data_IF_635506815181
#
_entry.id   IF_635506815181
#
_cell.length_a   1.000
_cell.length_b   1.000
_cell.length_c   1.000
_cell.angle_alpha   90.00
_cell.angle_beta   90.00
_cell.angle_gamma   90.00
#
_symmetry.space_group_name_H-M   'P 1'
#
loop_
_entity.id
_entity.type
_entity.pdbx_description
1 polymer ?
#
# COMPACT_ATOMS: atom_id res chain seq x y z
N UNK A 1 12.92 -7.08 15.19
CA UNK A 1 12.33 -8.35 13.83
C UNK A 1 12.97 -9.47 13.47
N UNK A 2 12.39 -10.29 13.96
CA UNK A 2 13.04 -11.44 13.43
C UNK A 2 14.09 -12.09 12.13
N UNK A 3 15.29 -12.17 12.35
CA UNK A 3 16.83 -11.84 11.17
C UNK A 3 16.00 -12.21 10.13
N UNK A 4 15.37 -13.56 10.37
CA UNK A 4 14.57 -14.44 8.75
C UNK A 4 13.87 -13.58 8.38
N UNK A 5 12.88 -12.96 8.69
CA UNK A 5 11.92 -12.16 7.90
C UNK A 5 12.80 -11.28 7.68
N UNK A 6 13.93 -10.23 8.17
CA UNK A 6 14.36 -9.02 7.83
C UNK A 6 15.14 -9.65 6.73
N UNK A 7 15.97 -10.72 6.70
CA UNK A 7 16.29 -11.15 5.13
C UNK A 7 15.48 -11.28 4.15
N UNK A 8 14.42 -12.31 4.59
CA UNK A 8 13.43 -12.10 3.75
C UNK A 8 12.97 -10.64 2.59
N UNK A 9 12.93 -10.16 3.90
CA UNK A 9 12.60 -8.43 3.40
C UNK A 9 13.31 -7.85 2.41
N UNK A 10 14.38 -7.91 3.15
CA UNK A 10 15.67 -7.27 1.94
C UNK A 10 15.32 -7.73 0.67
N UNK A 11 15.49 -9.46 0.43
CA UNK A 11 15.27 -9.79 -0.50
C UNK A 11 13.86 -9.54 -1.49
N UNK A 12 13.28 -8.96 -0.89
CA UNK A 12 12.02 -8.54 -2.02
C UNK A 12 12.39 -7.40 -2.39
N UNK A 13 12.84 -6.26 -1.39
CA UNK A 13 13.61 -4.84 -1.34
C UNK A 13 14.52 -5.27 -2.55
N UNK A 14 15.17 -5.99 -2.82
CA UNK A 14 16.09 -6.14 -4.01
C UNK A 14 15.21 -6.56 -5.47
N UNK A 15 14.34 -7.33 -5.19
CA UNK A 15 13.06 -8.25 -6.74
C UNK A 15 12.58 -6.39 -6.84
N UNK A 16 11.95 -5.99 -5.99
CA UNK A 16 11.90 -4.32 -6.51
C UNK A 16 12.26 -3.46 -7.04
N UNK A 17 13.72 -3.00 -6.67
CA UNK A 17 14.85 -2.44 -7.58
C UNK A 17 14.71 -2.58 -8.46
N UNK A 18 15.14 -4.28 -8.55
CA UNK A 18 15.37 -4.58 -9.85
C UNK A 18 14.17 -4.56 -11.00
N UNK A 19 12.99 -4.52 -10.51
CA UNK A 19 11.70 -4.35 -11.37
C UNK A 19 11.69 -2.93 -12.27
N UNK A 20 11.56 -2.09 -10.80
CA UNK A 20 11.49 -0.50 -10.89
C UNK A 20 12.35 0.00 -11.74
N UNK A 21 14.01 -0.42 -11.68
CA UNK A 21 15.22 -0.04 -12.69
C UNK A 21 14.60 -0.36 -13.86
N UNK A 22 14.37 -1.73 -13.98
CA UNK A 22 13.66 -2.46 -15.33
C UNK A 22 12.74 -1.75 -15.97
N UNK A 23 11.96 -0.68 -15.17
CA UNK A 23 11.08 -0.10 -15.83
C UNK A 23 9.80 -1.28 -15.68
N UNK A 24 9.82 -2.08 -15.10
CA UNK A 24 8.94 -3.37 -15.41
C UNK A 24 7.96 -3.79 -13.86
N UNK A 25 6.80 -3.24 -14.21
CA UNK A 25 5.79 -2.89 -12.86
C UNK A 25 4.60 -4.09 -13.13
N UNK A 26 4.82 -4.81 -14.01
CA UNK A 26 3.69 -5.96 -13.90
C UNK A 26 3.11 -6.81 -12.82
N UNK A 27 4.30 -7.31 -12.34
CA UNK A 27 4.26 -7.83 -10.94
C UNK A 27 4.60 -7.19 -9.53
N UNK A 28 4.74 -5.58 -9.83
CA UNK A 28 5.33 -4.96 -8.47
C UNK A 28 4.62 -5.02 -7.26
N UNK A 29 3.21 -5.09 -7.81
CA UNK A 29 2.06 -5.48 -6.13
C UNK A 29 2.49 -7.04 -5.63
N UNK A 30 2.69 -7.83 -6.23
CA UNK A 30 3.79 -8.97 -5.22
C UNK A 30 4.43 -9.01 -4.90
N UNK A 31 5.64 -8.46 -5.04
CA UNK A 31 6.91 -7.70 -4.26
C UNK A 31 6.77 -6.86 -3.18
N UNK A 32 5.58 -5.94 -3.61
CA UNK A 32 5.50 -4.73 -2.04
C UNK A 32 4.64 -6.01 -1.21
N UNK A 33 3.93 -6.76 -1.42
CA UNK A 33 2.64 -7.27 -0.46
C UNK A 33 3.34 -8.23 -0.16
N UNK A 34 4.83 -9.08 -0.42
CA UNK A 34 5.44 -9.90 0.19
C UNK A 34 6.66 -9.26 1.17
N UNK A 35 6.74 -7.90 0.57
CA UNK A 35 7.88 -6.42 1.49
C UNK A 35 7.13 -6.83 2.52
N UNK A 36 5.84 -5.96 2.63
CA UNK A 36 5.13 -5.61 3.91
C UNK A 36 4.72 -6.62 4.46
N UNK A 37 4.61 -7.85 4.36
CA UNK A 37 4.17 -9.03 4.62
C UNK A 37 5.46 -9.35 5.59
N UNK A 38 6.94 -9.64 4.84
CA UNK A 38 8.02 -9.83 6.01
C UNK A 38 8.06 -8.75 6.64
N UNK A 39 8.07 -7.28 6.81
CA UNK A 39 7.94 -6.27 7.92
C UNK A 39 7.25 -6.60 9.03
N UNK A 40 6.02 -7.13 8.50
CA UNK A 40 5.15 -6.88 9.60
C UNK A 40 5.06 -8.57 10.65
N UNK A 41 5.96 -9.60 10.00
CA UNK A 41 5.91 -10.97 10.16
C UNK A 41 4.38 -11.68 9.87
N UNK A 42 4.27 -11.17 8.53
CA UNK A 42 2.76 -11.67 8.61
C UNK A 42 3.00 -12.96 7.25
N UNK A 43 3.76 -14.05 8.26
CA UNK A 43 3.76 -15.17 7.53
C UNK A 43 2.97 -16.20 7.97
N UNK A 44 3.28 -17.51 7.04
CA UNK A 44 3.04 -18.88 6.89
C UNK A 44 3.81 -19.43 8.03
N UNK A 45 3.29 -20.54 8.79
CA UNK A 45 4.24 -21.65 9.03
C UNK A 45 5.19 -22.27 8.46
N UNK A 46 5.03 -22.14 7.10
CA UNK A 46 6.25 -22.41 6.50
C UNK A 46 7.48 -21.22 6.19
N UNK A 47 7.25 -19.63 6.53
CA UNK A 47 7.85 -18.74 6.24
C UNK A 47 7.92 -18.14 5.39
N UNK A 48 6.36 -18.35 4.21
CA UNK A 48 5.89 -18.08 3.01
C UNK A 48 5.11 -16.48 3.87
N UNK A 49 5.23 -15.60 2.85
CA UNK A 49 4.25 -14.38 3.20
C UNK A 49 3.03 -14.57 2.91
N UNK A 50 2.01 -14.42 3.79
CA UNK A 50 0.61 -14.29 4.26
C UNK A 50 -0.24 -13.35 4.15
N UNK A 51 -0.51 -12.73 2.89
CA UNK A 51 -1.01 -11.39 2.55
C UNK A 51 -2.51 -11.34 2.98
N UNK A 52 -3.04 -12.39 3.46
CA UNK A 52 -3.88 -12.78 4.25
C UNK A 52 -4.55 -11.92 5.53
N UNK A 53 -3.28 -11.91 6.33
CA UNK A 53 -3.00 -11.72 7.31
C UNK A 53 -2.99 -10.37 8.00
N UNK A 54 -2.71 -9.73 6.81
CA UNK A 54 -2.61 -8.01 6.61
C UNK A 54 -4.22 -7.94 7.06
N UNK A 55 -5.20 -8.50 7.03
CA UNK A 55 -6.66 -8.31 7.76
C UNK A 55 -6.67 -8.19 9.00
N UNK A 56 -5.70 -8.68 9.74
CA UNK A 56 -5.80 -8.54 11.02
C UNK A 56 -4.67 -7.65 11.54
N UNK A 57 -3.72 -6.88 10.97
CA UNK A 57 -2.72 -5.50 11.38
C UNK A 57 -3.24 -4.75 10.50
N UNK A 58 -4.04 -4.70 9.37
CA UNK A 58 -4.45 -2.86 8.67
C UNK A 58 -5.62 -2.43 9.00
N UNK A 59 -5.46 -1.00 9.05
CA UNK A 59 -5.80 -0.03 9.78
C UNK A 59 -7.25 -0.02 9.34
N UNK A 60 -8.26 0.12 9.79
CA UNK A 60 -9.73 -0.16 10.01
C UNK A 60 -10.28 1.49 9.42
N UNK A 61 -11.56 0.80 8.89
CA UNK A 61 -12.51 1.75 8.70
C UNK A 61 -13.45 1.63 9.94
N UNK A 62 -14.38 2.50 10.48
CA UNK A 62 -15.19 2.74 11.13
C UNK A 62 -15.81 1.64 11.25
N UNK A 63 -16.80 1.57 9.74
CA UNK A 63 -17.67 0.51 9.20
C UNK A 63 -16.84 -1.08 9.59
N UNK A 64 -15.79 -0.97 9.23
CA UNK A 64 -15.41 -2.07 8.87
C UNK A 64 -14.47 -2.81 10.35
N UNK A 65 -14.54 -1.93 11.49
CA UNK A 65 -14.16 -2.28 12.90
C UNK A 65 -14.69 -3.75 13.46
N UNK A 66 -15.78 -3.84 13.53
CA UNK A 66 -17.16 -4.75 13.59
C UNK A 66 -17.23 -5.89 13.48
N UNK A 67 -16.62 -6.11 11.90
CA UNK A 67 -16.62 -6.92 11.39
C UNK A 67 -15.76 -8.08 10.96
N UNK A 68 -15.69 -9.46 11.28
CA UNK A 68 -15.29 -10.08 11.22
C UNK A 68 -15.26 -11.40 10.11
N UNK A 69 -16.06 -11.11 9.43
CA UNK A 69 -16.02 -12.11 8.62
C UNK A 69 -15.61 -11.06 6.65
N UNK A 70 -14.08 -12.26 6.92
CA UNK A 70 -13.55 -11.21 5.94
C UNK A 70 -14.06 -11.30 4.39
N UNK A 71 -14.92 -11.89 3.96
CA UNK A 71 -15.52 -12.39 2.65
C UNK A 71 -16.56 -10.64 2.24
N UNK A 72 -16.87 -10.06 3.85
CA UNK A 72 -17.58 -8.63 3.29
C UNK A 72 -16.54 -7.85 3.47
N UNK A 73 -15.04 -8.15 3.80
CA UNK A 73 -13.96 -6.66 4.05
C UNK A 73 -13.53 -6.96 2.14
N UNK A 74 -12.49 -5.55 2.48
CA UNK A 74 -11.52 -5.67 0.95
C UNK A 74 -10.25 -4.62 2.07
N UNK A 75 -9.32 -5.66 1.66
CA UNK A 75 -7.72 -4.67 1.49
C UNK A 75 -7.55 -4.06 0.73
N UNK A 76 -6.90 -3.06 0.56
CA UNK A 76 -6.55 -2.23 0.09
C UNK A 76 -5.48 -1.58 0.49
N UNK A 77 -4.59 -0.93 -0.73
CA UNK A 77 -2.98 -0.22 0.47
C UNK A 77 -3.68 1.48 0.50
N UNK A 78 -3.51 1.85 0.89
CA UNK A 78 -3.64 3.59 1.94
C UNK A 78 -3.41 4.41 0.39
N UNK A 79 -2.15 4.05 -0.13
CA UNK A 79 -2.24 4.91 -1.16
C UNK A 79 -2.05 3.73 -2.62
N UNK A 80 -2.83 4.54 -3.61
CA UNK A 80 -3.10 3.37 -4.89
C UNK A 80 -1.58 2.68 -5.23
N UNK A 81 -1.39 1.82 -5.54
CA UNK A 81 -0.40 1.64 -6.32
C UNK A 81 0.32 2.08 -7.41
N UNK A 82 -0.72 2.59 -8.30
CA UNK A 82 -0.53 3.29 -9.65
C UNK A 82 0.63 4.78 -8.92
N UNK A 83 -0.07 5.35 -8.03
CA UNK A 83 0.86 6.41 -7.58
C UNK A 83 1.92 6.01 -7.48
N UNK A 84 2.24 5.35 -6.36
CA UNK A 84 3.69 4.24 -5.38
C UNK A 84 4.16 4.03 -6.86
N UNK A 85 3.76 3.79 -7.63
CA UNK A 85 4.69 3.79 -9.37
C UNK A 85 5.20 4.69 -10.24
N UNK A 86 4.17 5.64 -9.80
CA UNK A 86 4.64 7.32 -10.45
C UNK A 86 6.19 7.54 -9.10
N UNK A 87 6.01 7.36 -8.10
CA UNK A 87 7.22 7.51 -7.39
C UNK A 87 8.10 6.67 -7.72
N UNK A 88 8.35 6.12 -8.02
CA UNK A 88 9.31 4.52 -8.89
C UNK A 88 9.74 5.25 -10.05
N UNK A 89 9.04 5.94 -10.83
CA UNK A 89 9.12 5.86 -12.50
C UNK A 89 9.55 7.38 -11.71
N UNK A 90 9.75 8.41 -11.17
CA UNK A 90 10.25 9.74 -11.03
C UNK A 90 11.69 9.37 -10.25
N UNK A 91 11.79 8.79 -9.49
CA UNK A 91 13.24 8.33 -9.58
C UNK A 91 14.05 7.32 -10.70
N UNK A 92 13.43 6.45 -11.65
CA UNK A 92 14.13 6.33 -12.58
C UNK A 92 14.40 7.13 -13.74
N UNK A 93 13.52 8.12 -13.92
CA UNK A 93 13.54 9.51 -14.22
C UNK A 93 14.98 9.87 -14.07
N UNK A 94 14.91 10.35 -12.63
CA UNK A 94 15.71 11.36 -12.25
C UNK A 94 16.86 10.86 -12.31
N UNK A 95 17.02 9.39 -12.55
CA UNK A 95 18.45 8.79 -12.19
C UNK A 95 18.54 8.92 -10.66
N UNK A 96 17.67 8.49 -9.80
CA UNK A 96 17.60 8.25 -8.26
C UNK A 96 17.53 6.94 -7.92
N UNK A 97 16.76 5.63 -8.85
CA UNK A 97 16.46 4.72 -8.53
C UNK A 97 17.31 3.85 -7.49
N UNK A 98 17.31 3.86 -6.46
CA UNK A 98 18.90 3.39 -5.23
C UNK A 98 17.65 2.22 -5.10
N UNK A 99 18.61 1.63 -4.00
CA UNK A 99 17.85 0.76 -3.11
C UNK A 99 17.08 1.55 -1.89
N UNK A 100 17.89 1.94 -1.61
CA UNK A 100 17.91 3.13 -0.16
C UNK A 100 16.57 4.36 -0.45
N UNK A 101 15.92 4.88 -1.49
CA UNK A 101 15.28 5.80 -1.89
C UNK A 101 14.09 4.82 -2.33
N UNK A 102 14.57 3.76 -3.02
CA UNK A 102 12.89 3.18 -3.22
C UNK A 102 12.03 2.68 -1.91
N UNK A 103 13.05 2.47 -0.84
CA UNK A 103 12.62 2.21 0.52
C UNK A 103 12.52 2.93 0.93
N UNK A 104 13.31 4.31 1.33
CA UNK A 104 12.01 5.24 1.86
C UNK A 104 10.42 5.85 1.12
N UNK A 105 10.22 5.33 -0.26
CA UNK A 105 8.88 5.76 -0.71
C UNK A 105 7.95 4.80 -0.14
N UNK A 106 8.47 3.19 0.30
CA UNK A 106 7.76 2.08 0.26
C UNK A 106 7.63 2.30 1.69
N UNK A 107 8.58 2.87 2.87
CA UNK A 107 7.72 2.94 4.17
C UNK A 107 6.92 3.86 4.46
N UNK A 108 7.12 5.02 3.69
CA UNK A 108 6.35 5.93 3.90
C UNK A 108 4.99 5.98 2.83
N UNK A 109 4.83 5.24 2.30
CA UNK A 109 3.55 5.00 1.17
C UNK A 109 2.86 3.81 1.37
N UNK A 110 3.26 2.44 1.65
CA UNK A 110 3.08 1.48 1.73
C UNK A 110 2.32 0.73 3.04
N UNK A 111 1.28 1.40 3.31
CA UNK A 111 0.30 0.82 4.20
C UNK A 111 -1.49 0.46 3.18
N UNK A 112 -2.01 -0.62 4.53
CA UNK A 112 -2.46 -1.25 4.11
C UNK A 112 -4.31 -0.76 4.72
N UNK A 113 -5.52 -0.56 4.64
CA UNK A 113 -6.55 -0.50 4.85
C UNK A 113 -7.36 -1.40 4.59
N UNK A 114 -8.38 -1.80 5.37
CA UNK A 114 -9.24 -2.81 5.42
C UNK A 114 -10.72 -2.06 5.29
N UNK A 115 -11.96 -2.36 4.85
CA UNK A 115 -12.96 -1.65 4.44
C UNK A 115 -13.67 -2.00 4.23
N UNK A 116 -15.16 -2.12 4.14
CA UNK A 116 -16.58 -2.89 3.94
C UNK A 116 -16.82 -2.94 2.31
N UNK A 117 -16.96 -4.00 1.61
CA UNK A 117 -17.85 -3.63 0.35
C UNK A 117 -18.07 -2.51 -0.60
N UNK A 118 -18.91 -1.88 0.80
CA UNK A 118 -19.60 -1.12 0.27
C UNK A 118 -18.60 0.20 0.02
N UNK A 119 -18.04 0.51 1.03
CA UNK A 119 -16.83 1.70 1.34
C UNK A 119 -16.03 1.57 -0.15
N UNK A 120 -15.45 0.17 -0.24
CA UNK A 120 -14.91 0.11 -1.55
C UNK A 120 -15.09 0.35 -2.76
N UNK A 121 -16.83 0.39 -2.86
CA UNK A 121 -17.41 0.45 -3.75
C UNK A 121 -17.88 1.81 -4.47
N UNK A 122 -17.94 2.68 -3.15
CA UNK A 122 -18.14 3.99 -3.11
C UNK A 122 -16.65 4.68 -3.82
N UNK A 123 -15.60 3.86 -3.33
CA UNK A 123 -14.50 4.53 -3.97
C UNK A 123 -14.04 4.66 -5.29
N UNK A 124 -14.74 3.27 -5.57
CA UNK A 124 -14.60 2.75 -6.84
C UNK A 124 -15.79 3.77 -8.13
N UNK A 125 -17.14 3.89 -7.20
CA UNK A 125 -17.57 5.23 -8.00
C UNK A 125 -17.32 6.58 -8.61
N UNK A 126 -16.60 6.82 -7.44
CA UNK A 126 -15.77 7.78 -7.35
C UNK A 126 -14.53 8.02 -8.72
N UNK A 127 -14.00 7.23 -9.29
CA UNK A 127 -12.64 7.36 -9.97
C UNK A 127 -11.64 7.12 -8.96
N UNK A 128 -11.47 6.78 -7.53
CA UNK A 128 -10.51 6.82 -6.86
C UNK A 128 -9.72 5.31 -6.45
N UNK A 129 -10.09 4.32 -7.13
CA UNK A 129 -9.52 3.13 -6.86
C UNK A 129 -8.12 3.21 -7.27
N UNK A 130 -7.76 3.34 -8.16
CA UNK A 130 -6.27 3.61 -9.05
C UNK A 130 -5.87 5.13 -8.76
N UNK A 131 -6.13 5.97 -8.39
CA UNK A 131 -5.75 7.38 -8.14
C UNK A 131 -6.03 7.75 -6.81
N UNK A 132 -5.35 9.35 -6.88
CA UNK A 132 -5.95 10.17 -5.70
C UNK A 132 -6.73 11.19 -5.73
N UNK A 133 -7.47 12.33 -5.29
CA UNK A 133 -8.23 13.07 -5.41
C UNK A 133 -7.30 14.36 -5.71
N UNK A 134 -7.56 15.10 -6.67
CA UNK A 134 -7.08 16.32 -7.21
C UNK A 134 -6.08 17.23 -6.08
N UNK A 135 -6.97 17.07 -4.76
CA UNK A 135 -6.11 18.21 -3.90
C UNK A 135 -5.04 17.58 -3.16
N UNK A 136 -4.93 16.08 -3.51
CA UNK A 136 -3.58 15.50 -2.87
C UNK A 136 -2.20 16.20 -3.41
N UNK A 137 -2.46 16.54 -5.03
CA UNK A 137 -1.44 16.89 -5.51
C UNK A 137 -1.55 18.58 -5.93
N UNK A 138 -2.12 19.25 -4.73
CA UNK A 138 -2.48 20.69 -4.84
C UNK A 138 -1.96 21.40 -3.53
N UNK A 139 -0.91 22.06 -3.24
CA UNK A 139 0.14 22.72 -1.98
C UNK A 139 -1.09 23.45 -1.50
N UNK A 140 -2.08 24.22 -1.82
CA UNK A 140 -2.97 24.59 -1.48
C UNK A 140 -4.10 24.10 -0.60
N UNK A 141 -4.69 22.98 -1.25
CA UNK A 141 -5.67 22.09 -0.39
C UNK A 141 -5.42 21.61 0.37
N UNK A 142 -6.14 21.44 1.60
CA UNK A 142 -6.29 20.58 2.63
C UNK A 142 -5.51 19.25 2.68
N UNK A 143 -6.13 18.32 1.60
CA UNK A 143 -5.59 17.25 1.65
C UNK A 143 -4.02 17.14 0.61
N UNK A 144 -3.23 18.04 0.53
CA UNK A 144 -2.07 17.80 -0.30
C UNK A 144 -1.12 16.96 0.80
N UNK A 145 -0.67 16.19 -0.46
CA UNK A 145 -0.01 14.65 0.15
C UNK A 145 -0.58 14.22 1.53
N UNK A 146 -1.59 14.08 1.75
CA UNK A 146 -2.77 13.48 2.62
C UNK A 146 -3.08 12.24 1.93
N UNK A 147 -2.02 10.90 2.78
CA UNK A 147 -2.75 9.79 2.52
C UNK A 147 -4.33 8.89 2.25
N UNK A 148 -4.51 9.92 3.46
CA UNK A 148 -6.13 9.08 3.35
C UNK A 148 -7.02 10.04 2.26
N UNK A 149 -6.72 10.59 1.85
CA UNK A 149 -7.10 12.00 1.08
C UNK A 149 -8.84 11.34 0.21
N UNK A 150 -8.24 10.14 -0.26
CA UNK A 150 -9.41 9.36 -0.97
C UNK A 150 -10.34 8.93 -0.41
N UNK A 151 -10.08 8.41 1.47
CA UNK A 151 -11.42 8.14 1.99
C UNK A 151 -12.05 9.26 2.67
N UNK A 152 -11.25 10.55 2.64
CA UNK A 152 -11.98 11.76 3.36
C UNK A 152 -13.09 12.10 1.92
N UNK A 153 -12.41 12.44 0.98
CA UNK A 153 -13.53 12.77 -0.07
C UNK A 153 -14.78 12.32 -0.45
N UNK A 154 -14.89 10.74 0.06
CA UNK A 154 -16.24 9.69 -0.38
C UNK A 154 -16.65 9.67 1.48
N UNK A 155 -16.27 10.25 2.33
CA UNK A 155 -17.18 10.71 3.94
C UNK A 155 -16.65 8.81 4.36
N UNK A 156 -15.34 8.03 4.08
CA UNK A 156 -14.71 6.67 4.69
C UNK A 156 -14.22 7.24 6.10
N UNK A 157 -13.93 7.17 6.69
CA UNK A 157 -13.73 7.62 8.16
C UNK A 157 -13.16 6.42 8.56
N UNK A 158 -11.27 6.49 8.80
CA UNK A 158 -10.72 5.21 9.58
C UNK A 158 -10.86 5.38 11.25
N UNK A 159 -10.47 4.27 11.51
CA UNK A 159 -10.31 4.50 13.13
C UNK A 159 -8.76 4.70 13.83
N UNK A 160 -8.95 5.43 14.38
CA UNK A 160 -7.91 6.47 14.88
C UNK A 160 -7.30 5.23 15.71
#
# INVERSE_FOLDING_TARGET
>A
MNEIHGFNASLELQHIYLEVYAERYSHLRTFLESYYCYQHGLVTKQGKPDWIQIFNVGKRTIAAHKIQERKLLVREMMLPLSVIMGHFKTLVRDDEATIENIKMIIDEHLEYVIMTREEYNALVKAGLKETMPIGYYQATDAHYCCINARFDVVGITLLM
#
